data_IF_506438157780
#
_entry.id   IF_506438157780
#
_cell.length_a   1.000
_cell.length_b   1.000
_cell.length_c   1.000
_cell.angle_alpha   90.00
_cell.angle_beta   90.00
_cell.angle_gamma   90.00
#
_symmetry.space_group_name_H-M   'P 1'
#
loop_
_entity.id
_entity.type
_entity.pdbx_description
1 polymer ?
#
# COMPACT_ATOMS: atom_id res chain seq x y z
N UNK A 1 -2.11 -25.75 18.85
CA UNK A 1 -1.12 -24.47 19.32
C UNK A 1 -0.97 -23.67 18.32
N UNK A 2 -2.05 -22.43 18.95
CA UNK A 2 -0.89 -20.73 17.87
C UNK A 2 0.54 -20.50 17.87
N UNK A 3 1.22 -21.28 16.96
CA UNK A 3 2.57 -20.55 16.43
C UNK A 3 2.46 -19.08 15.96
N UNK A 4 2.88 -18.27 16.93
CA UNK A 4 2.96 -16.94 16.65
C UNK A 4 2.10 -15.86 16.81
N UNK A 5 1.99 -14.40 17.13
CA UNK A 5 1.39 -13.76 17.24
C UNK A 5 0.87 -13.28 16.38
N UNK A 6 -0.82 -13.05 16.46
CA UNK A 6 -1.42 -12.37 15.04
C UNK A 6 -1.22 -11.34 15.35
N UNK A 7 -0.85 -11.20 14.14
CA UNK A 7 -0.05 -9.40 13.13
C UNK A 7 -1.19 -9.45 12.66
N UNK A 8 -1.84 -8.57 13.11
CA UNK A 8 -2.80 -7.42 12.70
C UNK A 8 -1.90 -6.31 11.92
N UNK A 9 -2.10 -7.07 10.70
CA UNK A 9 -1.84 -6.07 9.35
C UNK A 9 -3.36 -5.00 9.17
N UNK A 10 -2.98 -4.06 9.21
CA UNK A 10 -3.92 -2.57 8.69
C UNK A 10 -3.17 -2.42 8.04
N UNK A 11 -3.62 -2.35 6.52
CA UNK A 11 -3.48 -0.96 5.38
C UNK A 11 -2.21 -1.09 4.96
N UNK A 12 -1.22 -1.44 5.84
CA UNK A 12 0.25 -1.83 5.10
C UNK A 12 0.76 -3.30 4.84
N UNK A 13 0.04 -3.83 4.29
CA UNK A 13 0.50 -5.29 3.77
C UNK A 13 1.49 -5.00 2.68
N UNK A 14 3.11 -5.60 2.63
CA UNK A 14 3.39 -5.94 1.71
C UNK A 14 3.13 -6.77 1.00
N UNK A 15 2.64 -7.81 1.71
CA UNK A 15 2.16 -8.91 0.34
C UNK A 15 1.05 -9.77 1.04
N UNK A 16 0.12 -10.46 0.19
CA UNK A 16 -1.14 -11.02 0.61
C UNK A 16 -1.40 -12.14 -0.12
N UNK A 17 -1.50 -13.27 0.36
CA UNK A 17 -2.00 -14.73 -0.41
C UNK A 17 -3.64 -15.04 -0.15
N UNK A 18 -3.66 -15.37 -1.57
CA UNK A 18 -5.26 -15.82 -1.32
C UNK A 18 -5.44 -17.55 -2.56
N UNK A 19 -5.96 -18.03 -2.15
CA UNK A 19 -6.34 -19.60 -2.38
C UNK A 19 -7.54 -20.04 -2.68
N UNK A 20 -7.46 -20.39 -4.19
CA UNK A 20 -8.42 -20.87 -4.45
C UNK A 20 -8.37 -22.05 -5.19
N UNK A 21 -9.56 -23.32 -4.67
CA UNK A 21 -9.99 -24.63 -5.45
C UNK A 21 -10.40 -24.38 -6.64
N UNK A 22 -9.24 -25.19 -7.17
CA UNK A 22 -9.88 -25.62 -9.26
C UNK A 22 -11.25 -26.19 -9.17
N UNK A 23 -12.26 -25.98 -10.07
CA UNK A 23 -13.24 -26.55 -10.66
C UNK A 23 -12.18 -27.28 -12.11
N UNK A 24 -12.91 -28.72 -12.57
CA UNK A 24 -12.77 -29.02 -14.06
C UNK A 24 -12.27 -28.32 -14.90
N UNK A 25 -11.31 -28.35 -15.96
CA UNK A 25 -11.20 -27.58 -16.80
C UNK A 25 -10.85 -25.90 -16.40
N UNK A 26 -11.08 -25.28 -15.53
CA UNK A 26 -10.36 -23.84 -14.85
C UNK A 26 -9.30 -23.74 -15.69
N UNK A 27 -9.31 -22.33 -16.48
CA UNK A 27 -8.72 -21.72 -16.79
C UNK A 27 -8.27 -20.42 -16.21
N UNK A 28 -9.44 -19.51 -15.60
CA UNK A 28 -9.47 -18.26 -15.64
C UNK A 28 -9.94 -18.67 -14.11
N UNK A 29 -9.09 -17.45 -13.48
CA UNK A 29 -9.44 -16.98 -11.73
C UNK A 29 -9.97 -15.31 -11.61
N UNK A 30 -10.92 -15.45 -10.94
CA UNK A 30 -10.34 -13.87 -10.47
C UNK A 30 -9.58 -13.78 -9.13
N UNK A 31 -8.70 -12.80 -9.18
CA UNK A 31 -8.07 -12.91 -7.61
C UNK A 31 -8.70 -11.46 -7.45
N UNK A 32 -9.57 -11.74 -6.00
CA UNK A 32 -10.25 -11.12 -5.40
C UNK A 32 -9.24 -9.61 -4.90
N UNK A 33 -9.65 -8.24 -4.72
CA UNK A 33 -8.90 -7.00 -4.74
C UNK A 33 -7.88 -6.65 -5.57
N UNK A 34 -7.92 -7.89 -6.78
CA UNK A 34 -6.52 -7.68 -7.80
C UNK A 34 -5.28 -7.62 -7.32
N UNK A 35 -4.71 -7.21 -8.65
CA UNK A 35 -3.02 -6.95 -8.10
C UNK A 35 -2.57 -5.79 -8.91
N UNK A 36 -1.49 -5.63 -8.65
CA UNK A 36 -0.49 -4.94 -9.83
C UNK A 36 0.27 -6.04 -10.85
N UNK A 37 0.29 -5.44 -11.97
CA UNK A 37 0.82 -6.31 -13.30
C UNK A 37 2.55 -6.51 -13.11
N UNK A 38 2.92 -7.83 -12.96
CA UNK A 38 4.13 -7.85 -12.69
C UNK A 38 4.63 -7.99 -11.15
N UNK A 39 3.44 -8.34 -10.04
CA UNK A 39 3.27 -7.86 -8.43
C UNK A 39 2.75 -9.43 -8.07
N UNK A 40 2.95 -9.96 -8.65
CA UNK A 40 1.96 -11.66 -8.82
C UNK A 40 2.76 -12.66 -8.95
N UNK A 41 2.83 -14.11 -7.60
CA UNK A 41 3.45 -15.22 -7.72
C UNK A 41 2.14 -16.26 -7.98
N UNK A 42 2.21 -17.34 -8.60
CA UNK A 42 1.03 -18.08 -8.63
C UNK A 42 1.81 -19.06 -8.34
N UNK A 43 1.24 -20.19 -7.74
CA UNK A 43 1.24 -21.33 -7.41
C UNK A 43 -0.10 -22.55 -7.53
N UNK A 44 0.35 -23.22 -8.02
CA UNK A 44 -0.83 -24.53 -8.38
C UNK A 44 -0.32 -25.81 -7.81
N UNK A 45 -0.70 -26.18 -6.52
CA UNK A 45 -0.70 -27.29 -5.59
C UNK A 45 1.29 -27.35 -5.01
N UNK A 46 1.41 -25.99 -4.56
CA UNK A 46 2.29 -25.63 -3.99
C UNK A 46 4.14 -25.28 -5.01
N UNK A 47 3.34 -25.67 -6.25
CA UNK A 47 4.44 -25.43 -7.45
C UNK A 47 4.50 -24.12 -7.94
N UNK A 48 4.98 -23.21 -7.92
CA UNK A 48 5.55 -21.88 -8.85
C UNK A 48 5.20 -22.26 -10.15
N UNK A 49 4.11 -21.16 -10.73
CA UNK A 49 4.28 -21.56 -12.34
C UNK A 49 5.18 -20.31 -12.71
N UNK A 50 5.54 -20.11 -13.81
CA UNK A 50 5.99 -19.05 -14.72
C UNK A 50 5.58 -18.30 -15.62
N UNK A 51 5.67 -16.68 -15.12
CA UNK A 51 4.53 -16.00 -16.50
C UNK A 51 5.14 -16.39 -17.61
N UNK A 52 3.70 -16.06 -18.71
CA UNK A 52 4.23 -16.36 -20.68
C UNK A 52 4.11 -17.69 -20.29
N UNK A 53 4.62 -18.88 -19.57
CA UNK A 53 4.76 -20.06 -19.55
C UNK A 53 3.91 -21.03 -19.57
N UNK A 54 3.27 -20.99 -17.96
CA UNK A 54 1.84 -21.27 -17.67
C UNK A 54 1.01 -21.21 -17.14
N UNK A 55 0.75 -19.40 -17.04
CA UNK A 55 -0.41 -19.06 -16.72
C UNK A 55 -0.05 -17.10 -17.16
N UNK A 56 -0.91 -16.06 -17.68
CA UNK A 56 -0.49 -15.25 -17.96
C UNK A 56 -2.04 -14.24 -17.27
N UNK A 57 -1.28 -13.21 -16.84
CA UNK A 57 -2.00 -12.08 -15.82
C UNK A 57 -1.70 -10.31 -16.23
N UNK A 58 -2.66 -9.83 -16.67
CA UNK A 58 -2.24 -8.50 -17.53
C UNK A 58 -3.32 -7.80 -17.10
N UNK A 59 -4.37 -8.15 -16.37
CA UNK A 59 -5.19 -7.00 -16.31
C UNK A 59 -5.72 -6.60 -15.41
N UNK A 60 -4.63 -6.90 -14.50
CA UNK A 60 -4.97 -6.80 -12.91
C UNK A 60 -5.71 -7.36 -11.64
N UNK A 61 -6.68 -8.07 -12.64
CA UNK A 61 -7.85 -8.93 -11.80
C UNK A 61 -8.07 -10.09 -11.84
N UNK A 62 -7.49 -10.46 -12.83
CA UNK A 62 -7.59 -12.46 -13.32
C UNK A 62 -6.58 -12.73 -13.75
N UNK A 63 -6.28 -13.80 -13.49
CA UNK A 63 -5.02 -14.85 -14.03
C UNK A 63 -5.67 -16.10 -14.54
N UNK A 64 -5.14 -16.28 -16.09
CA UNK A 64 -5.57 -17.27 -16.87
C UNK A 64 -4.34 -18.43 -16.97
N UNK A 65 -5.02 -19.42 -16.66
CA UNK A 65 -3.73 -20.47 -16.99
C UNK A 65 -3.67 -21.29 -18.74
N UNK A 66 -2.59 -21.60 -18.75
CA UNK A 66 -2.50 -21.91 -20.48
C UNK A 66 -3.08 -23.38 -20.37
N UNK A 67 -2.52 -24.05 -19.21
CA UNK A 67 -3.05 -25.58 -19.40
C UNK A 67 -4.10 -25.51 -18.23
N UNK A 68 -5.47 -26.19 -18.29
CA UNK A 68 -6.30 -26.52 -17.36
C UNK A 68 -6.22 -26.93 -16.41
N UNK A 69 -6.77 -26.72 -15.18
CA UNK A 69 -6.59 -27.12 -13.68
C UNK A 69 -7.57 -28.34 -14.03
N UNK A 70 -7.14 -29.45 -12.88
CA UNK A 70 -7.89 -30.34 -12.36
C UNK A 70 -8.78 -29.96 -11.29
N UNK A 71 -10.01 -30.87 -11.13
CA UNK A 71 -10.92 -30.74 -10.14
C UNK A 71 -9.75 -30.45 -8.54
N UNK A 72 -10.31 -29.84 -7.79
CA UNK A 72 -9.73 -29.71 -6.35
C UNK A 72 -7.57 -29.41 -6.34
N UNK A 73 -7.49 -29.10 -7.64
CA UNK A 73 -6.17 -28.26 -7.61
C UNK A 73 -6.11 -27.10 -6.63
N UNK A 74 -5.27 -26.73 -5.83
CA UNK A 74 -5.29 -25.76 -5.38
C UNK A 74 -4.14 -24.22 -6.05
N UNK A 75 -5.46 -23.30 -6.51
CA UNK A 75 -4.11 -21.73 -6.76
C UNK A 75 -3.79 -21.26 -5.86
N UNK A 76 -2.44 -20.41 -5.56
CA UNK A 76 -2.35 -19.70 -4.77
C UNK A 76 -1.80 -18.48 -5.20
N UNK A 77 -2.57 -17.08 -4.64
CA UNK A 77 -1.82 -15.98 -5.25
C UNK A 77 -1.41 -15.37 -4.63
N UNK A 78 0.25 -14.74 -4.80
CA UNK A 78 0.45 -14.42 -3.98
C UNK A 78 0.96 -12.92 -4.05
N UNK A 79 0.51 -11.95 -3.55
CA UNK A 79 0.13 -10.64 -4.43
C UNK A 79 1.46 -9.84 -3.80
N UNK A 80 2.20 -9.50 -3.97
CA UNK A 80 3.37 -7.86 -3.80
C UNK A 80 3.04 -7.02 -3.73
N UNK A 81 2.93 -6.28 -2.52
CA UNK A 81 2.19 -4.62 -2.79
C UNK A 81 3.20 -3.69 -2.59
N UNK A 82 3.57 -2.57 -3.61
CA UNK A 82 4.87 -1.58 -2.85
C UNK A 82 4.20 -0.84 -1.75
N UNK A 83 5.56 -0.87 -0.93
CA UNK A 83 5.25 0.31 0.36
C UNK A 83 5.50 1.73 -0.40
N UNK A 84 4.58 2.20 -0.80
CA UNK A 84 5.01 3.66 -0.91
C UNK A 84 5.06 4.93 -0.33
N UNK A 85 6.57 4.88 -0.81
CA UNK A 85 7.31 5.96 -0.02
C UNK A 85 6.56 7.37 0.21
N UNK A 86 6.09 7.37 -1.32
CA UNK A 86 5.28 9.17 -1.58
C UNK A 86 4.44 9.55 -0.01
N UNK A 87 3.52 8.45 0.21
CA UNK A 87 3.08 8.34 1.96
C UNK A 87 3.57 9.10 2.88
N UNK A 88 4.83 8.65 3.14
CA UNK A 88 5.61 8.95 4.44
C UNK A 88 6.30 9.65 4.02
N UNK A 89 6.19 10.51 5.29
CA UNK A 89 7.92 11.97 5.67
C UNK A 89 9.01 11.47 5.85
N UNK A 90 9.84 11.24 4.70
CA UNK A 90 11.07 10.81 4.17
C UNK A 90 11.86 11.89 4.98
N UNK A 91 13.09 11.81 6.25
CA UNK A 91 14.05 12.45 6.26
C UNK A 91 15.50 12.60 5.19
N UNK A 92 15.53 11.98 4.81
CA UNK A 92 16.55 12.47 3.50
C UNK A 92 16.26 13.29 2.47
N UNK A 93 15.39 13.88 2.50
CA UNK A 93 14.48 14.62 1.00
C UNK A 93 14.65 15.90 2.17
N UNK A 94 15.51 16.73 0.95
CA UNK A 94 15.76 18.28 0.99
C UNK A 94 14.24 19.06 1.00
N UNK A 95 13.26 18.56 0.45
CA UNK A 95 11.55 19.29 0.64
C UNK A 95 10.72 18.03 0.25
N UNK A 96 9.97 18.56 1.20
CA UNK A 96 8.80 17.97 0.84
C UNK A 96 7.36 18.32 1.11
N UNK A 97 6.15 18.09 -0.22
CA UNK A 97 5.25 18.37 -0.23
C UNK A 97 3.89 17.74 0.57
N UNK A 98 2.86 18.08 1.26
CA UNK A 98 2.12 17.20 1.47
C UNK A 98 0.63 18.09 0.66
N UNK A 99 0.24 17.70 -0.07
CA UNK A 99 -0.93 17.57 -0.83
C UNK A 99 -2.10 17.36 0.08
N UNK A 100 -2.79 18.12 0.57
CA UNK A 100 -3.78 18.21 1.44
C UNK A 100 -3.24 18.61 2.82
N UNK A 101 -4.27 18.39 4.10
CA UNK A 101 -4.47 18.59 5.18
C UNK A 101 -2.94 17.93 5.67
N UNK A 102 -2.36 18.55 6.76
CA UNK A 102 -1.59 18.10 7.82
C UNK A 102 -2.21 18.43 9.30
N UNK A 103 -2.55 17.46 9.84
CA UNK A 103 -3.27 17.87 11.39
C UNK A 103 -1.98 17.12 12.24
N UNK A 104 -1.55 18.22 13.12
CA UNK A 104 -0.29 17.37 14.15
C UNK A 104 -0.96 17.50 15.45
N UNK A 105 -1.17 16.37 16.26
CA UNK A 105 -1.39 16.26 17.45
C UNK A 105 -0.89 16.58 18.65
N UNK A 106 0.69 16.67 18.32
CA UNK A 106 2.02 17.14 19.06
C UNK A 106 2.43 18.45 19.08
N UNK A 107 3.43 17.98 18.87
CA UNK A 107 4.21 19.71 19.01
C UNK A 107 5.50 19.31 18.08
N UNK A 108 4.97 20.18 17.03
CA UNK A 108 5.86 20.83 15.72
C UNK A 108 7.03 21.44 15.75
N UNK A 109 8.09 20.86 15.35
CA UNK A 109 9.49 21.70 16.01
C UNK A 109 10.23 21.30 14.61
N UNK A 110 11.41 22.19 14.37
CA UNK A 110 12.42 22.17 13.84
C UNK A 110 13.59 22.69 13.89
N UNK A 111 14.65 22.07 14.40
CA UNK A 111 16.31 22.51 14.67
C UNK A 111 16.60 23.59 14.04
N UNK A 112 16.22 24.42 12.84
CA UNK A 112 16.33 25.67 12.49
C UNK A 112 14.71 26.75 12.60
N UNK A 113 14.03 26.29 13.26
CA UNK A 113 12.56 26.77 12.77
C UNK A 113 12.29 26.53 12.35
N UNK A 114 10.65 27.14 12.59
CA UNK A 114 9.39 26.36 11.82
C UNK A 114 8.77 28.03 11.59
N UNK A 115 8.89 28.18 10.01
CA UNK A 115 8.41 28.84 9.06
C UNK A 115 7.18 28.91 8.75
N UNK A 116 5.70 29.26 9.22
CA UNK A 116 4.64 29.11 8.85
C UNK A 116 3.98 30.44 7.87
N UNK A 117 4.14 30.10 6.90
CA UNK A 117 3.66 31.14 6.16
C UNK A 117 2.29 30.94 5.26
N UNK A 118 1.44 31.71 5.98
CA UNK A 118 -0.23 31.58 5.92
C UNK A 118 -0.23 33.63 4.64
N UNK A 119 -0.40 32.19 3.19
CA UNK A 119 -1.06 33.03 2.56
C UNK A 119 -2.00 33.45 2.05
N UNK A 120 -3.09 33.14 2.69
CA UNK A 120 -4.41 33.22 2.52
C UNK A 120 -5.05 34.35 2.77
N UNK A 121 -6.10 34.83 2.51
CA UNK A 121 -7.56 35.66 3.61
C UNK A 121 -8.48 34.95 3.94
N UNK A 122 -8.99 34.99 5.46
CA UNK A 122 -9.58 33.65 6.08
C UNK A 122 -9.12 33.13 6.60
N UNK A 123 -7.86 33.21 7.20
CA UNK A 123 -7.13 32.24 7.81
C UNK A 123 -7.91 32.01 9.54
N UNK A 124 -8.52 31.59 10.29
CA UNK A 124 -8.94 31.21 11.29
C UNK A 124 -8.07 30.84 12.53
N UNK A 125 -7.05 31.40 13.34
CA UNK A 125 -6.55 30.99 13.94
C UNK A 125 -7.73 31.17 15.18
N UNK A 126 -8.29 30.02 15.77
CA UNK A 126 -9.32 29.98 16.38
C UNK A 126 -9.25 29.41 18.07
N UNK A 127 -7.83 29.11 17.76
CA UNK A 127 -7.61 28.69 19.52
C UNK A 127 -6.27 28.51 19.61
N UNK A 128 -5.61 29.51 20.65
CA UNK A 128 -3.91 29.12 20.69
C UNK A 128 -3.64 30.77 20.96
N UNK A 129 -2.81 30.47 21.90
CA UNK A 129 -1.88 31.61 22.13
C UNK A 129 -0.53 31.35 21.10
N UNK A 130 0.32 32.39 20.71
CA UNK A 130 1.12 32.26 19.99
C UNK A 130 1.88 32.59 20.65
N UNK A 131 2.95 32.65 21.43
CA UNK A 131 3.78 32.82 22.02
C UNK A 131 5.25 33.43 21.42
N UNK A 132 5.45 34.41 21.12
CA UNK A 132 6.97 34.72 19.87
C UNK A 132 7.65 35.39 21.35
N UNK A 133 9.10 35.80 21.19
CA UNK A 133 10.27 36.16 22.36
C UNK A 133 10.40 37.45 20.87
N UNK A 134 10.10 37.29 19.65
CA UNK A 134 10.11 38.55 18.99
C UNK A 134 8.76 38.26 17.76
N UNK A 135 8.02 39.39 18.28
CA UNK A 135 6.77 39.74 16.79
C UNK A 135 7.09 40.54 16.25
N UNK A 136 6.89 40.21 14.78
CA UNK A 136 7.83 41.35 13.73
C UNK A 136 6.25 42.00 13.18
N UNK A 137 5.59 42.30 13.53
CA UNK A 137 4.01 42.90 12.87
C UNK A 137 4.67 44.02 11.90
N UNK A 138 3.88 43.87 10.79
CA UNK A 138 3.82 45.13 10.01
C UNK A 138 3.04 46.42 9.95
#
# INVERSE_FOLDING_TARGET
MAIGNPITLTNNVASKSISVTATADQTLFTVTGGYRINQLAVFRNGVRLADGADFTARDGSSVTLLSPANVSDTLEFQIFDDFRVADAIVSAEASQTIDGNLIVTGTLSGTGGVNICIQSAGQNVTTGVITALNFIGA
#
